data_IF_000842378256
#
_entry.id   IF_000842378256
#
_cell.length_a   1.000
_cell.length_b   1.000
_cell.length_c   1.000
_cell.angle_alpha   90.00
_cell.angle_beta   90.00
_cell.angle_gamma   90.00
#
_symmetry.space_group_name_H-M   'P 1'
#
loop_
_entity.id
_entity.type
_entity.pdbx_description
1 polymer ?
#
# COMPACT_ATOMS: atom_id res chain seq x y z
N UNK A 1 20.45 5.99 10.42
CA UNK A 1 19.71 4.18 11.11
C UNK A 1 18.46 4.34 11.00
N UNK A 2 17.42 5.40 10.66
CA UNK A 2 15.80 5.19 10.35
C UNK A 2 15.59 4.45 8.99
N UNK A 3 16.75 5.02 8.43
CA UNK A 3 16.45 4.98 6.45
C UNK A 3 17.35 3.31 6.40
N UNK A 4 18.03 2.84 7.27
CA UNK A 4 18.81 1.72 7.35
C UNK A 4 17.45 0.49 7.44
N UNK A 5 17.18 0.87 8.46
CA UNK A 5 15.51 -0.19 9.17
C UNK A 5 14.79 -0.05 7.96
N UNK A 6 14.42 1.10 7.26
CA UNK A 6 13.02 1.09 6.69
C UNK A 6 13.43 0.49 5.40
N UNK A 7 14.73 0.50 4.70
CA UNK A 7 15.34 -0.43 3.98
C UNK A 7 15.25 -2.38 3.89
N UNK A 8 15.62 -2.17 5.31
CA UNK A 8 15.74 -3.61 6.01
C UNK A 8 14.29 -4.38 6.09
N UNK A 9 13.33 -3.15 6.09
CA UNK A 9 12.08 -3.64 6.66
C UNK A 9 11.04 -3.95 5.01
N UNK A 10 11.58 -2.94 4.13
CA UNK A 10 10.83 -2.96 2.35
C UNK A 10 11.41 -4.01 2.17
N UNK A 11 13.06 -4.34 2.60
CA UNK A 11 13.43 -6.11 1.64
C UNK A 11 12.80 -7.16 2.34
N UNK A 12 12.83 -6.94 3.92
CA UNK A 12 11.63 -8.32 4.66
C UNK A 12 10.32 -8.10 4.12
N UNK A 13 9.26 -7.54 3.94
CA UNK A 13 8.18 -7.39 2.91
C UNK A 13 8.30 -7.96 1.87
N UNK A 14 8.96 -7.77 0.89
CA UNK A 14 9.15 -7.98 -0.34
C UNK A 14 9.75 -9.53 -0.42
N UNK A 15 10.64 -10.04 0.58
CA UNK A 15 11.10 -11.53 0.66
C UNK A 15 10.10 -12.05 1.01
N UNK A 16 9.19 -11.88 2.02
CA UNK A 16 8.03 -12.60 2.68
C UNK A 16 6.91 -12.75 1.37
N UNK A 17 6.66 -11.48 0.56
CA UNK A 17 5.64 -11.85 -0.52
C UNK A 17 6.41 -12.93 -1.76
N UNK A 18 7.48 -12.63 -1.92
CA UNK A 18 7.62 -13.98 -2.98
C UNK A 18 8.50 -14.77 -2.50
N UNK A 19 8.67 -15.14 -1.54
CA UNK A 19 8.24 -16.67 -0.45
C UNK A 19 6.82 -17.60 -0.52
N UNK A 20 6.16 -16.39 -0.20
CA UNK A 20 4.70 -16.87 -0.53
C UNK A 20 4.07 -17.44 -2.07
N UNK A 21 4.71 -16.51 -2.61
CA UNK A 21 4.67 -16.57 -4.23
C UNK A 21 4.77 -17.71 -4.96
N UNK A 22 6.12 -18.51 -4.46
CA UNK A 22 7.05 -18.92 -4.88
C UNK A 22 6.30 -20.95 -4.24
N UNK A 23 6.20 -20.60 -3.26
CA UNK A 23 5.17 -21.41 -2.65
C UNK A 23 3.99 -21.95 -2.93
N UNK A 24 3.10 -20.82 -3.38
CA UNK A 24 2.20 -20.87 -4.32
C UNK A 24 2.21 -21.55 -5.50
N UNK A 25 3.03 -20.98 -6.40
CA UNK A 25 3.58 -21.62 -7.71
C UNK A 25 3.88 -22.97 -7.09
N UNK A 26 4.59 -23.60 -6.62
CA UNK A 26 4.99 -24.73 -6.55
C UNK A 26 3.73 -25.51 -6.36
N UNK A 27 3.03 -25.33 -5.49
CA UNK A 27 2.02 -26.19 -4.92
C UNK A 27 0.47 -25.96 -5.89
N UNK A 28 0.53 -24.89 -6.80
CA UNK A 28 -1.15 -24.90 -7.11
C UNK A 28 -0.51 -24.54 -8.85
N UNK A 29 0.56 -24.47 -9.27
CA UNK A 29 1.06 -24.06 -10.76
C UNK A 29 0.34 -25.18 -11.83
N UNK A 30 0.04 -26.36 -11.33
CA UNK A 30 -0.21 -27.31 -12.09
C UNK A 30 -1.75 -27.71 -12.04
N UNK A 31 -2.34 -27.17 -11.15
CA UNK A 31 -3.72 -26.58 -11.00
C UNK A 31 -4.05 -27.74 -9.50
N UNK A 32 -5.57 -26.92 -9.58
CA UNK A 32 -6.16 -27.31 -7.70
C UNK A 32 -6.00 -25.86 -7.03
N UNK A 33 -6.86 -26.12 -5.65
CA UNK A 33 -6.95 -24.77 -4.78
C UNK A 33 -6.89 -25.70 -3.69
N UNK A 34 -6.93 -24.53 -2.52
CA UNK A 34 -6.82 -25.13 -1.19
C UNK A 34 -8.09 -24.22 -0.44
N UNK A 35 -9.25 -24.61 0.31
CA UNK A 35 -10.23 -23.90 0.99
C UNK A 35 -9.52 -23.86 2.01
N UNK A 36 -9.41 -22.30 3.02
CA UNK A 36 -9.14 -22.05 4.38
C UNK A 36 -10.76 -21.41 4.88
N UNK A 37 -10.09 -21.21 6.41
CA UNK A 37 -11.02 -20.30 7.28
C UNK A 37 -12.54 -20.46 6.90
N UNK A 38 -12.46 -22.19 7.17
CA UNK A 38 -14.20 -22.65 6.52
C UNK A 38 -14.73 -22.47 5.18
N UNK A 39 -13.60 -22.61 4.46
CA UNK A 39 -14.40 -22.06 3.00
C UNK A 39 -14.35 -20.38 2.14
N UNK A 40 -14.46 -19.87 3.08
CA UNK A 40 -14.11 -18.36 3.04
C UNK A 40 -13.17 -17.85 2.04
N UNK A 41 -11.82 -18.14 2.49
CA UNK A 41 -10.81 -17.83 1.30
C UNK A 41 -10.51 -19.24 0.27
N UNK A 42 -10.38 -18.61 -0.36
CA UNK A 42 -9.56 -20.32 -1.84
C UNK A 42 -8.52 -19.51 -1.98
N UNK A 43 -7.33 -20.23 -1.57
CA UNK A 43 -5.84 -20.35 -2.32
C UNK A 43 -6.08 -20.90 -3.37
N UNK A 44 -5.42 -20.15 -4.62
CA UNK A 44 -4.92 -20.48 -6.03
C UNK A 44 -4.23 -20.22 -6.90
N UNK A 45 -3.46 -20.65 -7.46
CA UNK A 45 -2.50 -19.68 -8.81
C UNK A 45 -3.67 -18.97 -9.53
N UNK A 46 -3.17 -18.13 -9.80
CA UNK A 46 -3.58 -17.11 -10.90
C UNK A 46 -1.93 -16.11 -11.44
N UNK A 47 -2.36 -16.43 -12.54
CA UNK A 47 -1.20 -15.24 -13.63
C UNK A 47 -2.05 -13.89 -13.78
N UNK A 48 -1.73 -12.96 -13.61
CA UNK A 48 -2.22 -11.61 -13.51
C UNK A 48 -1.53 -10.38 -14.44
N UNK A 49 -1.49 -10.29 -15.62
CA UNK A 49 -1.02 -9.78 -16.81
C UNK A 49 -1.84 -8.14 -16.64
N UNK A 50 -2.33 -7.95 -15.75
CA UNK A 50 -2.87 -6.50 -15.76
C UNK A 50 -2.75 -5.44 -14.45
N UNK A 51 -3.49 -4.89 -14.28
CA UNK A 51 -3.91 -4.25 -13.15
C UNK A 51 -5.14 -4.78 -12.17
N UNK A 52 -5.30 -4.13 -10.74
CA UNK A 52 -6.10 -4.82 -10.32
C UNK A 52 -7.76 -5.20 -11.19
N UNK A 53 -8.23 -5.79 -10.54
CA UNK A 53 -9.63 -6.61 -11.34
C UNK A 53 -9.42 -6.68 -13.08
N UNK A 54 -7.84 -7.51 -13.63
CA UNK A 54 -7.63 -7.28 -14.41
C UNK A 54 -7.97 -6.54 -15.64
N UNK A 55 -7.91 -4.90 -15.23
CA UNK A 55 -8.22 -4.16 -15.50
C UNK A 55 -6.47 -3.96 -16.14
N UNK A 56 -6.49 -2.71 -17.84
CA UNK A 56 -5.12 -2.80 -18.28
C UNK A 56 -4.47 -4.24 -18.27
N UNK A 57 -4.94 -5.09 -19.02
CA UNK A 57 -4.92 -6.26 -19.69
C UNK A 57 -3.61 -6.45 -20.40
N UNK A 58 -2.86 -6.72 -20.82
CA UNK A 58 -1.80 -6.82 -21.67
C UNK A 58 -0.69 -5.33 -21.60
N UNK A 59 -0.59 -4.52 -20.73
CA UNK A 59 -0.22 -3.72 -20.62
C UNK A 59 0.74 -3.40 -19.75
N UNK A 60 1.60 -4.98 -19.48
CA UNK A 60 2.42 -5.19 -17.68
C UNK A 60 3.80 -4.07 -18.36
N UNK A 61 4.08 -4.39 -19.32
CA UNK A 61 5.54 -2.93 -19.22
C UNK A 61 5.06 -1.33 -18.96
N UNK A 62 3.76 -0.76 -18.82
CA UNK A 62 3.33 0.38 -18.79
C UNK A 62 3.28 0.16 -17.18
N UNK A 63 2.65 -0.71 -16.76
CA UNK A 63 2.28 -1.07 -14.98
C UNK A 63 4.06 -0.86 -14.76
N UNK A 64 5.34 -1.56 -14.96
CA UNK A 64 6.46 -2.05 -14.74
C UNK A 64 6.73 -0.23 -14.38
N UNK A 65 6.83 0.28 -15.73
CA UNK A 65 7.38 2.07 -15.88
C UNK A 65 6.97 2.07 -14.55
N UNK A 66 5.83 2.68 -14.53
CA UNK A 66 5.00 3.28 -14.04
C UNK A 66 4.84 2.92 -12.02
N UNK A 67 5.06 1.51 -12.02
CA UNK A 67 5.06 1.36 -10.49
C UNK A 67 6.75 1.34 -10.09
N UNK A 68 7.57 1.12 -10.97
CA UNK A 68 9.33 2.00 -10.80
C UNK A 68 9.25 3.44 -10.78
N UNK A 69 8.75 4.40 -11.22
CA UNK A 69 8.39 5.79 -11.09
C UNK A 69 8.28 5.73 -9.11
N UNK A 70 6.85 5.56 -9.45
CA UNK A 70 6.28 5.38 -7.97
C UNK A 70 7.57 5.46 -6.56
N UNK A 71 7.44 3.80 -6.88
CA UNK A 71 8.79 3.20 -5.80
C UNK A 71 9.75 4.17 -5.76
N UNK A 72 10.39 5.24 -7.16
CA UNK A 72 11.83 5.48 -7.08
C UNK A 72 11.39 6.92 -5.75
N UNK A 73 10.49 7.02 -6.69
CA UNK A 73 9.64 8.94 -5.95
C UNK A 73 9.63 8.50 -4.86
N UNK A 74 8.98 7.90 -4.14
CA UNK A 74 8.47 7.45 -2.40
C UNK A 74 9.85 6.78 -1.23
N UNK A 75 10.79 6.20 -2.29
CA UNK A 75 12.30 6.14 -1.57
C UNK A 75 12.97 7.09 -0.96
N UNK A 76 12.77 7.93 -2.70
CA UNK A 76 13.35 9.41 -2.73
C UNK A 76 12.87 10.60 -1.54
N UNK A 77 11.66 10.20 -1.11
CA UNK A 77 11.05 11.29 -0.37
C UNK A 77 11.33 10.97 1.16
N UNK A 78 11.17 9.32 1.63
CA UNK A 78 12.10 9.36 2.74
C UNK A 78 13.27 9.14 3.06
N UNK A 79 14.27 8.75 1.59
CA UNK A 79 15.52 8.96 2.49
C UNK A 79 16.11 10.41 2.62
N UNK A 80 15.39 11.56 1.35
CA UNK A 80 15.75 12.73 1.91
C UNK A 80 15.18 13.26 3.09
N UNK A 81 14.28 12.55 3.74
CA UNK A 81 13.59 13.09 5.02
C UNK A 81 12.19 14.39 4.79
N UNK A 82 12.17 13.84 3.44
CA UNK A 82 10.48 14.84 3.12
C UNK A 82 9.33 14.28 3.65
N UNK A 83 9.70 13.11 4.10
CA UNK A 83 8.58 12.49 4.98
C UNK A 83 9.20 12.81 6.28
N UNK A 84 8.50 13.20 7.28
CA UNK A 84 9.65 12.62 8.53
C UNK A 84 8.85 11.44 9.19
N UNK A 85 10.26 10.91 9.68
CA UNK A 85 9.69 9.46 10.38
C UNK A 85 8.51 9.41 11.26
N UNK A 86 7.57 9.06 10.94
CA UNK A 86 6.19 8.36 11.88
C UNK A 86 5.16 7.79 11.50
N UNK A 87 3.89 7.79 11.53
CA UNK A 87 2.98 6.90 10.93
C UNK A 87 3.09 6.68 9.80
N UNK A 88 2.53 7.91 8.68
CA UNK A 88 3.01 8.39 7.73
C UNK A 88 3.97 7.41 7.12
N UNK A 89 5.17 7.67 7.46
CA UNK A 89 6.42 7.13 6.65
C UNK A 89 6.31 5.74 6.64
N UNK A 90 5.84 4.73 7.63
CA UNK A 90 5.58 3.51 7.65
C UNK A 90 5.07 3.31 6.46
N UNK A 91 3.48 4.02 6.34
CA UNK A 91 2.57 3.36 6.12
C UNK A 91 2.99 3.86 3.93
N UNK A 92 3.88 4.72 3.71
CA UNK A 92 4.51 5.06 2.72
C UNK A 92 5.66 3.65 2.42
N UNK A 93 6.45 3.35 3.66
CA UNK A 93 7.25 1.84 3.65
C UNK A 93 6.67 0.73 3.35
N UNK A 94 5.36 0.57 3.41
CA UNK A 94 4.81 -0.67 3.54
C UNK A 94 4.25 -0.61 1.96
N UNK A 95 3.65 0.64 1.36
CA UNK A 95 2.87 0.66 -0.03
C UNK A 95 4.65 0.64 -0.53
N UNK A 96 5.26 1.29 -0.80
CA UNK A 96 6.58 0.45 -1.51
C UNK A 96 6.80 -1.08 -1.49
N UNK A 97 6.90 -1.34 -0.48
CA UNK A 97 7.01 -2.80 0.12
C UNK A 97 6.14 -3.51 -1.05
N UNK A 98 5.12 -3.15 -0.98
CA UNK A 98 3.97 -4.28 -1.84
C UNK A 98 4.07 -4.07 -3.32
N UNK A 99 4.60 -2.32 -3.78
CA UNK A 99 5.10 -2.05 -5.11
C UNK A 99 5.94 -3.00 -5.41
N UNK A 100 6.59 -2.96 -4.80
CA UNK A 100 8.22 -3.38 -5.36
C UNK A 100 7.89 -5.28 -5.35
N UNK A 101 6.88 -6.02 -4.39
CA UNK A 101 6.33 -7.42 -4.88
C UNK A 101 6.31 -7.49 -5.72
N UNK A 102 5.05 -6.92 -6.47
CA UNK A 102 4.12 -6.80 -7.93
C UNK A 102 5.09 -6.19 -8.83
N UNK A 103 6.21 -5.66 -8.74
CA UNK A 103 7.27 -5.11 -9.47
C UNK A 103 8.28 -6.63 -10.28
N UNK A 104 8.94 -6.97 -9.17
CA UNK A 104 9.90 -8.09 -8.64
C UNK A 104 9.28 -9.26 -9.79
N UNK A 105 7.73 -9.61 -9.56
CA UNK A 105 7.19 -10.16 -10.25
C UNK A 105 7.07 -10.08 -11.80
N UNK A 106 6.81 -8.85 -12.42
CA UNK A 106 6.22 -8.56 -13.47
C UNK A 106 7.52 -8.64 -14.45
N UNK A 107 9.05 -7.81 -13.80
CA UNK A 107 10.42 -8.09 -14.25
C UNK A 107 10.85 -9.27 -14.40
N UNK A 108 10.41 -10.06 -13.53
CA UNK A 108 10.93 -11.93 -13.48
C UNK A 108 9.94 -12.48 -14.52
N UNK A 109 8.79 -12.57 -14.12
CA UNK A 109 7.72 -13.94 -15.03
C UNK A 109 6.54 -12.99 -16.08
N UNK A 110 6.84 -11.59 -16.01
CA UNK A 110 6.08 -11.11 -16.93
C UNK A 110 4.41 -10.56 -17.06
N UNK A 111 4.26 -11.28 -15.54
CA UNK A 111 2.78 -11.35 -14.83
C UNK A 111 2.84 -11.53 -13.23
N UNK A 112 1.77 -10.77 -12.55
CA UNK A 112 2.06 -11.09 -10.83
C UNK A 112 1.39 -12.38 -10.44
N UNK A 113 1.65 -13.04 -9.90
CA UNK A 113 1.38 -14.47 -8.93
C UNK A 113 0.09 -13.60 -7.99
N UNK A 114 -0.80 -14.24 -8.02
CA UNK A 114 -1.99 -13.81 -7.39
C UNK A 114 -3.01 -14.96 -6.76
N UNK A 115 -3.48 -15.07 -5.78
CA UNK A 115 -3.91 -16.39 -5.16
C UNK A 115 -4.67 -16.08 -3.70
N UNK A 116 -5.13 -14.97 -3.34
CA UNK A 116 -6.03 -15.22 -2.48
C UNK A 116 -7.13 -14.67 -3.06
N UNK A 117 -8.28 -15.49 -3.04
CA UNK A 117 -9.58 -15.49 -3.93
C UNK A 117 -10.97 -15.47 -2.88
N UNK A 118 -11.23 -14.51 -2.32
CA UNK A 118 -12.65 -14.49 -1.72
C UNK A 118 -13.46 -15.10 -2.18
N UNK A 119 -14.05 -16.08 -1.16
CA UNK A 119 -15.54 -16.84 -2.09
C UNK A 119 -16.98 -16.31 -1.76
N UNK A 120 -16.82 -15.79 -0.97
CA UNK A 120 -18.33 -15.26 -0.76
C UNK A 120 -18.85 -13.87 -1.16
N UNK A 121 -18.10 -13.52 -1.82
CA UNK A 121 -17.85 -12.57 -2.82
C UNK A 121 -17.78 -12.43 -4.33
N UNK A 122 -18.01 -11.74 -5.25
CA UNK A 122 -17.22 -11.81 -6.48
C UNK A 122 -16.25 -10.43 -6.43
N UNK A 123 -15.03 -10.91 -5.90
CA UNK A 123 -13.84 -9.84 -5.90
C UNK A 123 -12.78 -10.81 -6.24
N UNK A 124 -12.01 -9.83 -7.11
CA UNK A 124 -10.57 -10.56 -7.75
C UNK A 124 -9.55 -11.02 -7.04
N UNK A 125 -8.69 -11.86 -7.23
CA UNK A 125 -7.95 -12.73 -6.82
C UNK A 125 -7.13 -11.84 -6.96
N UNK A 126 -6.09 -11.69 -5.27
CA UNK A 126 -5.19 -10.93 -4.80
C UNK A 126 -4.32 -11.63 -4.16
N UNK A 127 -2.86 -10.87 -3.36
CA UNK A 127 -1.77 -11.24 -3.02
C UNK A 127 -1.87 -10.48 -1.68
N UNK A 128 -0.52 -10.88 -1.01
CA UNK A 128 -0.03 -10.33 -0.11
C UNK A 128 0.65 -8.49 -0.45
N UNK A 129 0.89 -8.49 -1.43
CA UNK A 129 1.83 -7.19 -1.67
C UNK A 129 0.64 -6.39 -2.29
N UNK A 130 -0.42 -6.69 -2.49
CA UNK A 130 -1.83 -6.08 -2.66
C UNK A 130 -1.98 -5.76 -1.64
N UNK A 131 -2.27 -6.27 -0.46
CA UNK A 131 -2.62 -6.27 0.88
C UNK A 131 -1.81 -5.02 1.44
N UNK A 132 -0.47 -5.25 1.32
CA UNK A 132 0.71 -3.78 1.77
C UNK A 132 0.06 -3.00 1.46
N UNK A 133 0.19 -2.86 0.37
CA UNK A 133 -0.36 -1.72 -0.55
C UNK A 133 -2.11 -0.64 0.08
N UNK A 134 -2.96 -1.69 -0.35
CA UNK A 134 -4.10 -1.36 0.20
C UNK A 134 -4.45 -1.10 1.47
N UNK A 135 -3.76 -1.87 2.31
CA UNK A 135 -3.95 -1.56 4.02
C UNK A 135 -2.83 0.00 4.14
N UNK A 136 -2.03 0.18 3.42
CA UNK A 136 -0.91 0.96 3.96
C UNK A 136 -1.50 2.44 2.95
N UNK A 137 -1.88 2.58 1.95
CA UNK A 137 -2.93 3.49 1.07
C UNK A 137 -3.98 3.84 2.43
N UNK A 138 -5.00 2.91 2.75
CA UNK A 138 -5.78 3.25 3.52
C UNK A 138 -5.88 3.72 5.09
N UNK A 139 -4.37 3.23 5.92
CA UNK A 139 -3.81 3.99 6.92
C UNK A 139 -3.26 5.17 6.57
N UNK A 140 -2.88 5.41 5.11
CA UNK A 140 -2.65 6.79 5.31
C UNK A 140 -3.37 7.65 5.10
N UNK A 141 -4.31 7.40 4.11
CA UNK A 141 -5.35 8.62 3.88
C UNK A 141 -6.25 8.53 5.21
N UNK A 142 -6.53 7.59 5.81
CA UNK A 142 -7.20 8.08 7.22
C UNK A 142 -6.51 8.89 8.36
N UNK A 143 -5.23 8.74 8.14
CA UNK A 143 -4.58 9.31 9.57
C UNK A 143 -4.33 11.14 8.53
N UNK A 144 -4.29 11.43 7.27
CA UNK A 144 -4.53 12.42 6.95
C UNK A 144 -5.13 13.04 6.67
N UNK A 145 -6.23 12.35 6.66
CA UNK A 145 -7.66 13.20 6.51
C UNK A 145 -7.80 13.62 8.47
N UNK A 146 -7.45 12.53 8.95
CA UNK A 146 -7.51 13.23 10.59
C UNK A 146 -6.85 14.44 10.77
N UNK A 147 -5.59 14.62 10.27
CA UNK A 147 -4.89 14.79 10.73
C UNK A 147 -5.38 17.04 10.12
N UNK A 148 -5.70 16.83 8.75
CA UNK A 148 -6.50 17.79 8.50
C UNK A 148 -8.26 18.40 9.45
N UNK A 149 -8.64 17.19 9.72
CA UNK A 149 -9.77 17.63 10.78
C UNK A 149 -9.00 18.37 11.99
N UNK A 150 -8.24 18.12 13.00
CA UNK A 150 -7.47 18.59 13.67
C UNK A 150 -6.88 19.44 13.47
N UNK A 151 -6.14 20.27 12.60
CA UNK A 151 -5.44 21.47 12.06
C UNK A 151 -6.66 22.43 11.79
N UNK A 152 -7.67 21.97 11.34
CA UNK A 152 -8.69 22.89 11.20
C UNK A 152 -9.68 23.54 12.25
N UNK A 153 -9.90 22.03 13.40
CA UNK A 153 -10.86 22.52 14.93
C UNK A 153 -9.64 23.74 15.19
N UNK A 154 -8.44 23.50 15.22
CA UNK A 154 -7.46 24.22 16.18
C UNK A 154 -7.42 25.77 14.99
N UNK A 155 -7.82 25.92 13.95
CA UNK A 155 -7.89 26.98 13.42
C UNK A 155 -9.03 28.08 13.37
N UNK A 156 -10.08 27.05 13.48
CA UNK A 156 -11.54 27.87 14.17
C UNK A 156 -11.20 28.04 15.38
N UNK A 157 -10.83 27.14 16.70
CA UNK A 157 -10.70 27.98 18.07
C UNK A 157 -9.71 29.25 18.15
N UNK A 158 -8.56 28.98 17.20
CA UNK A 158 -7.67 30.42 17.44
C UNK A 158 -8.29 31.61 16.93
N UNK A 159 -9.35 31.41 16.21
CA UNK A 159 -10.18 32.69 15.21
C UNK A 159 -11.39 33.34 16.48
N UNK A 160 -12.23 32.33 16.92
CA UNK A 160 -12.92 32.44 18.04
C UNK A 160 -12.73 33.41 19.02
N UNK A 161 -11.20 32.42 19.70
CA UNK A 161 -10.13 33.22 20.49
C UNK A 161 -9.89 35.19 20.43
N UNK A 162 -9.71 35.23 18.85
CA UNK A 162 -8.99 36.41 18.52
C UNK A 162 -10.34 37.60 18.51
N UNK A 163 -11.73 36.55 17.97
CA UNK A 163 -12.36 37.61 18.14
C UNK A 163 -13.07 38.33 19.20
N UNK A 164 -12.72 37.25 20.45
CA UNK A 164 -13.23 37.90 21.92
C UNK A 164 -12.80 38.52 22.40
N UNK A 165 -11.02 38.34 22.37
CA UNK A 165 -10.08 39.65 22.88
C UNK A 165 -10.08 40.70 22.65
N UNK A 166 -10.27 41.20 20.94
CA UNK A 166 -10.00 41.90 20.23
C UNK A 166 -11.71 43.49 19.81
N UNK A 167 -12.39 42.10 21.18
CA UNK A 167 -13.76 42.73 21.55
C UNK A 167 -13.95 44.03 22.27
N UNK A 168 -12.85 44.04 23.30
CA UNK A 168 -12.48 44.45 24.38
C UNK A 168 -11.90 46.22 24.60
N UNK A 169 -10.81 46.16 23.82
CA UNK A 169 -10.45 47.37 23.41
C UNK A 169 -11.24 48.46 23.07
N UNK A 170 -12.28 48.23 22.27
CA UNK A 170 -13.31 49.38 21.26
C UNK A 170 -14.46 49.88 22.95
N UNK A 171 -14.34 49.85 23.82
CA UNK A 171 -15.37 50.46 24.29
C UNK A 171 -14.69 51.17 25.84
N UNK A 172 -12.95 51.50 25.82
CA UNK A 172 -12.50 52.40 26.77
C UNK A 172 -12.86 54.34 25.77
#
# INVERSE_FOLDING_TARGET
>A
MIQAITLLVIAALVAIDQIIKVAVVNRFAAGGSMDILFGLIRIRYVENTGAAFSSMQNQTVFLMIFTAVVIVMFIFLLMTKKIKPGFIYWCVAVIIAGGAGNFVDRVARGFVVDYIEPTFVNFAVFNFADCCVTVGAALLIVKTVYDLIKENKKYLSDDDKKAEDGGDEKNV
#
